data_IF_788749393377
#
_entry.id   IF_788749393377
#
_cell.length_a   1.000
_cell.length_b   1.000
_cell.length_c   1.000
_cell.angle_alpha   90.00
_cell.angle_beta   90.00
_cell.angle_gamma   90.00
#
_symmetry.space_group_name_H-M   'P 1'
#
loop_
_entity.id
_entity.type
_entity.pdbx_description
1 polymer ?
#
# COMPACT_ATOMS: atom_id res chain seq x y z
N UNK A 1 1.02 -1.55 -27.46
CA UNK A 1 0.58 -2.89 -27.65
C UNK A 1 1.92 -3.73 -26.60
N UNK A 2 1.98 -4.88 -25.62
CA UNK A 2 3.11 -5.49 -25.44
C UNK A 2 3.79 -5.75 -26.24
N UNK A 3 4.98 -5.77 -25.58
CA UNK A 3 6.01 -6.58 -26.49
C UNK A 3 6.08 -7.77 -26.32
N UNK A 4 6.46 -8.95 -27.16
CA UNK A 4 6.42 -10.16 -27.33
C UNK A 4 6.99 -10.54 -25.88
N UNK A 5 7.98 -9.70 -24.92
CA UNK A 5 8.66 -10.04 -24.04
C UNK A 5 7.56 -9.95 -22.77
N UNK A 6 7.06 -8.87 -23.02
CA UNK A 6 5.63 -8.57 -21.66
C UNK A 6 4.49 -9.71 -21.90
N UNK A 7 4.29 -9.74 -23.22
CA UNK A 7 3.42 -10.96 -23.40
C UNK A 7 3.50 -12.89 -22.99
N UNK A 8 5.19 -12.41 -22.91
CA UNK A 8 5.43 -13.90 -22.36
C UNK A 8 5.41 -13.94 -20.83
N UNK A 9 5.75 -12.74 -20.38
CA UNK A 9 6.09 -12.84 -18.80
C UNK A 9 5.05 -12.10 -17.91
N UNK A 10 3.71 -11.78 -18.30
CA UNK A 10 2.82 -10.81 -18.18
C UNK A 10 1.71 -12.22 -17.12
N UNK A 11 1.46 -13.12 -17.73
CA UNK A 11 0.85 -14.29 -17.41
C UNK A 11 1.46 -15.27 -15.83
N UNK A 12 2.77 -14.76 -15.75
CA UNK A 12 3.03 -15.40 -14.63
C UNK A 12 2.81 -14.79 -13.22
N UNK A 13 2.79 -13.43 -13.61
CA UNK A 13 2.12 -12.63 -12.61
C UNK A 13 1.03 -13.07 -11.98
N UNK A 14 0.80 -13.28 -10.46
CA UNK A 14 -0.53 -13.25 -9.92
C UNK A 14 -1.05 -12.38 -8.83
N UNK A 15 -1.98 -12.14 -8.68
CA UNK A 15 -2.41 -11.54 -7.82
C UNK A 15 -2.05 -10.51 -7.74
N UNK A 16 -2.07 -9.48 -9.10
CA UNK A 16 -1.39 -8.25 -9.35
C UNK A 16 -2.34 -7.05 -9.48
N UNK A 17 -2.06 -6.00 -8.36
CA UNK A 17 -3.44 -4.84 -8.11
C UNK A 17 -2.67 -3.87 -8.81
N UNK A 18 -3.58 -2.65 -9.58
CA UNK A 18 -2.76 -1.81 -10.33
C UNK A 18 -4.10 -0.65 -9.89
N UNK A 19 -3.38 0.30 -9.33
CA UNK A 19 -4.35 1.20 -8.35
C UNK A 19 -3.58 2.34 -8.86
N UNK A 20 -4.62 3.42 -9.62
CA UNK A 20 -4.21 4.94 -9.80
C UNK A 20 -4.28 5.51 -7.87
N UNK A 21 -3.23 6.13 -7.51
CA UNK A 21 -3.55 7.16 -6.28
C UNK A 21 -2.57 8.56 -6.04
N UNK A 22 -3.57 9.35 -5.62
CA UNK A 22 -2.93 10.24 -4.87
C UNK A 22 -2.26 10.34 -3.76
N UNK A 23 -0.71 11.14 -3.53
CA UNK A 23 -0.18 10.85 -2.25
C UNK A 23 -1.63 12.06 -1.14
N UNK A 24 -1.87 11.10 -0.35
CA UNK A 24 -2.44 12.19 0.72
C UNK A 24 -1.77 12.96 1.83
N UNK A 25 -0.87 12.21 2.14
CA UNK A 25 0.30 12.92 3.45
C UNK A 25 1.93 12.14 3.18
N UNK A 26 2.65 12.55 3.14
CA UNK A 26 3.88 12.01 3.22
C UNK A 26 5.23 12.55 3.84
N UNK A 27 5.77 11.59 4.62
CA UNK A 27 6.94 12.13 5.50
C UNK A 27 8.42 11.07 5.25
N UNK A 28 9.18 11.92 5.66
CA UNK A 28 10.76 11.44 5.22
C UNK A 28 10.45 10.82 3.84
N UNK A 29 12.40 10.53 3.32
CA UNK A 29 12.49 10.36 1.75
C UNK A 29 13.31 9.20 1.85
N UNK A 30 13.63 8.33 2.68
CA UNK A 30 14.41 7.11 2.88
C UNK A 30 13.82 6.27 1.91
N UNK A 31 14.73 5.80 1.33
CA UNK A 31 14.50 4.14 1.09
C UNK A 31 15.13 2.92 1.77
N UNK A 32 13.72 2.26 2.90
CA UNK A 32 14.12 1.14 3.68
C UNK A 32 14.26 0.34 2.86
N UNK A 33 15.12 -0.77 3.61
CA UNK A 33 15.40 -2.52 3.23
C UNK A 33 14.02 -3.35 3.33
N UNK A 34 12.94 -2.71 4.03
CA UNK A 34 11.99 -3.04 4.41
C UNK A 34 10.67 -2.37 3.98
N UNK A 35 9.48 -2.63 3.33
CA UNK A 35 8.55 -2.30 3.35
C UNK A 35 7.37 -3.04 4.01
N UNK A 36 6.43 -1.76 5.07
CA UNK A 36 5.18 -2.17 5.70
C UNK A 36 4.21 -1.79 4.50
N UNK A 37 3.20 -2.49 3.71
CA UNK A 37 1.92 -2.13 3.09
C UNK A 37 0.56 -2.54 3.87
N UNK A 38 0.10 -1.45 3.95
CA UNK A 38 -1.27 -1.69 4.55
C UNK A 38 -2.58 -1.59 3.26
N UNK A 39 -3.49 -2.10 3.06
CA UNK A 39 -4.36 -1.69 1.94
C UNK A 39 -5.57 -1.85 2.88
N UNK A 40 -6.72 -0.69 2.89
CA UNK A 40 -7.18 -0.30 4.49
C UNK A 40 -8.76 0.04 3.39
N UNK A 41 -10.20 -1.19 4.10
CA UNK A 41 -11.12 -0.76 4.16
C UNK A 41 -11.62 -0.47 5.05
N UNK A 42 -12.36 1.13 5.05
CA UNK A 42 -12.89 1.63 6.26
C UNK A 42 -14.32 0.62 6.52
N UNK A 43 -14.53 0.60 7.70
CA UNK A 43 -16.08 0.36 8.31
C UNK A 43 -16.76 1.58 8.18
N UNK A 44 -18.12 1.04 7.68
CA UNK A 44 -19.09 1.65 7.30
C UNK A 44 -19.14 3.05 7.48
N UNK A 45 -19.30 4.58 7.02
CA UNK A 45 -19.26 5.85 7.38
C UNK A 45 -17.77 6.08 8.16
N UNK A 46 -16.89 5.13 8.08
CA UNK A 46 -15.52 5.64 9.09
C UNK A 46 -14.87 5.90 7.98
N UNK A 47 -14.67 6.08 7.04
CA UNK A 47 -13.55 6.68 6.16
C UNK A 47 -12.86 7.83 6.65
N UNK A 48 -13.45 9.06 6.89
CA UNK A 48 -12.56 10.07 7.28
C UNK A 48 -12.37 9.97 8.29
N UNK A 49 -12.66 9.20 9.31
CA UNK A 49 -12.02 8.96 11.12
C UNK A 49 -10.66 7.79 10.43
N UNK A 50 -10.87 7.22 9.76
CA UNK A 50 -9.48 6.19 8.90
C UNK A 50 -8.54 7.26 8.13
N UNK A 51 -9.14 8.00 7.54
CA UNK A 51 -7.86 8.97 6.88
C UNK A 51 -7.51 10.07 7.41
N UNK A 52 -8.20 10.67 8.43
CA UNK A 52 -7.35 11.03 9.17
C UNK A 52 -6.66 10.88 10.47
N UNK A 53 -6.64 9.72 10.93
CA UNK A 53 -6.06 9.00 11.87
C UNK A 53 -4.66 8.94 11.00
N UNK A 54 -5.08 8.12 9.77
CA UNK A 54 -3.71 7.80 9.14
C UNK A 54 -2.38 9.42 8.46
N UNK A 55 -3.12 10.48 8.27
CA UNK A 55 -2.43 11.46 7.60
C UNK A 55 -1.96 12.31 8.47
N UNK A 56 -2.16 12.22 9.97
CA UNK A 56 -1.76 12.80 11.20
C UNK A 56 -1.45 11.90 12.32
N UNK A 57 -2.09 11.66 12.76
CA UNK A 57 -1.59 10.42 14.53
C UNK A 57 -0.44 9.42 14.10
N UNK A 58 -1.24 8.29 13.17
CA UNK A 58 -0.66 7.17 12.63
C UNK A 58 0.63 7.53 12.38
N UNK A 59 1.20 8.25 10.99
CA UNK A 59 1.99 8.72 9.95
C UNK A 59 3.21 9.21 11.26
N UNK A 60 2.78 10.17 12.28
CA UNK A 60 3.78 10.81 13.30
C UNK A 60 4.32 9.29 14.40
N UNK A 61 3.31 8.61 14.50
CA UNK A 61 3.67 7.72 15.25
C UNK A 61 4.84 6.64 14.64
N UNK A 62 4.16 6.62 13.70
CA UNK A 62 5.40 5.91 12.69
C UNK A 62 6.43 6.57 12.44
N UNK A 63 6.72 7.68 12.68
CA UNK A 63 8.27 8.44 12.54
C UNK A 63 8.99 8.58 13.84
N UNK A 64 8.61 8.21 14.66
CA UNK A 64 9.12 8.08 16.03
C UNK A 64 10.58 7.96 16.05
N UNK A 65 11.62 8.31 16.96
CA UNK A 65 12.98 7.75 16.42
C UNK A 65 13.10 6.29 16.90
N UNK A 66 13.99 5.74 16.07
CA UNK A 66 13.74 4.20 15.76
C UNK A 66 12.64 3.31 15.20
N UNK A 67 11.57 4.67 14.08
CA UNK A 67 10.66 4.03 13.80
C UNK A 67 11.34 4.57 12.20
N UNK A 68 10.18 4.08 11.14
CA UNK A 68 10.13 4.57 9.84
C UNK A 68 11.21 5.56 8.91
N UNK A 69 11.71 5.03 8.00
CA UNK A 69 12.76 6.11 6.70
C UNK A 69 11.96 6.92 5.99
N UNK A 70 10.61 6.13 5.71
CA UNK A 70 9.74 7.16 4.95
C UNK A 70 8.42 6.74 5.32
N UNK A 71 7.11 7.42 5.52
CA UNK A 71 5.71 7.01 5.79
C UNK A 71 5.02 7.74 4.21
N UNK A 72 4.10 6.95 4.32
CA UNK A 72 3.44 7.66 2.97
C UNK A 72 1.64 7.04 2.72
N UNK A 73 0.91 8.28 2.62
CA UNK A 73 -0.56 7.73 2.85
C UNK A 73 -1.13 8.13 1.26
N UNK A 74 -2.00 7.01 0.56
CA UNK A 74 -1.96 7.23 -0.43
C UNK A 74 -3.95 6.92 -0.59
N UNK A 75 -4.69 7.54 -1.10
CA UNK A 75 -5.99 8.01 -1.88
C UNK A 75 -5.82 7.19 -3.09
N UNK A 76 -7.10 5.99 -3.17
CA UNK A 76 -6.90 5.60 -4.74
C UNK A 76 -8.25 6.47 -4.99
N UNK A 77 -7.65 6.57 -6.77
CA UNK A 77 -8.29 7.35 -7.71
C UNK A 77 -9.53 6.49 -8.61
N UNK A 78 -10.27 6.44 -8.24
CA UNK A 78 -11.12 5.76 -9.40
C UNK A 78 -11.36 5.55 -10.84
N UNK A 79 -10.98 6.74 -10.73
CA UNK A 79 -11.02 7.28 -12.16
C UNK A 79 -9.93 6.62 -13.18
N UNK A 80 -8.83 6.63 -12.72
CA UNK A 80 -7.53 6.12 -13.25
C UNK A 80 -7.23 4.96 -13.16
N UNK A 81 -7.82 4.46 -12.35
CA UNK A 81 -7.98 2.44 -11.78
C UNK A 81 -8.50 2.15 -12.75
N UNK A 82 -9.68 2.43 -13.73
CA UNK A 82 -10.35 1.73 -14.41
C UNK A 82 -10.00 2.47 -16.03
N UNK A 83 -8.85 2.43 -16.19
CA UNK A 83 -8.25 2.02 -17.73
C UNK A 83 -7.85 1.00 -17.60
N UNK A 84 -8.20 -0.29 -18.33
CA UNK A 84 -8.07 -1.22 -19.01
C UNK A 84 -6.71 -1.18 -20.10
N UNK A 85 -5.57 -1.20 -19.79
CA UNK A 85 -4.09 -1.66 -20.83
C UNK A 85 -4.42 -2.81 -21.49
N UNK A 86 -4.13 -3.18 -22.50
CA UNK A 86 -4.06 -4.28 -23.37
C UNK A 86 -2.85 -5.55 -22.40
N UNK A 87 -2.00 -4.82 -21.53
CA UNK A 87 -1.15 -5.44 -20.70
C UNK A 87 -1.93 -6.15 -19.48
N UNK A 88 -3.37 -5.13 -19.43
CA UNK A 88 -4.24 -6.21 -18.15
C UNK A 88 -4.85 -7.99 -18.16
N UNK A 89 -5.21 -7.41 -19.33
CA UNK A 89 -5.46 -9.10 -20.25
C UNK A 89 -4.44 -10.57 -19.77
N UNK A 90 -2.87 -10.25 -20.03
CA UNK A 90 -2.19 -10.55 -20.25
C UNK A 90 -1.46 -11.63 -18.99
N UNK A 91 -2.32 -10.85 -17.56
CA UNK A 91 -2.21 -11.58 -16.27
C UNK A 91 -2.59 -12.59 -15.91
N UNK A 92 -2.24 -13.45 -15.49
CA UNK A 92 -3.04 -14.42 -15.38
C UNK A 92 -3.49 -15.20 -13.82
N UNK A 93 -4.51 -13.74 -13.44
CA UNK A 93 -5.27 -13.59 -12.57
C UNK A 93 -5.07 -11.87 -11.86
N UNK A 94 -6.32 -11.28 -12.51
CA UNK A 94 -6.22 -9.91 -12.03
C UNK A 94 -7.36 -9.86 -11.31
N UNK A 95 -7.46 -9.37 -9.61
CA UNK A 95 -8.73 -9.30 -8.90
C UNK A 95 -9.56 -8.52 -9.45
N UNK A 96 -11.15 -9.03 -9.85
CA UNK A 96 -11.89 -7.91 -10.53
C UNK A 96 -12.10 -6.63 -9.83
N UNK A 97 -12.23 -5.83 -10.94
CA UNK A 97 -12.17 -4.23 -10.48
C UNK A 97 -13.28 -3.86 -9.53
N UNK A 98 -14.43 -5.10 -9.53
CA UNK A 98 -15.82 -4.36 -8.67
C UNK A 98 -15.40 -4.95 -7.27
N UNK A 99 -14.12 -6.34 -7.32
CA UNK A 99 -14.15 -6.43 -5.68
C UNK A 99 -12.98 -5.33 -4.80
N UNK A 100 -12.35 -4.94 -5.81
CA UNK A 100 -11.07 -3.94 -5.18
C UNK A 100 -11.66 -2.60 -4.47
N UNK A 101 -12.08 -2.10 -3.32
CA UNK A 101 -11.99 -0.52 -2.94
C UNK A 101 -11.48 -0.55 -1.66
N UNK A 102 -9.89 -0.34 -1.68
CA UNK A 102 -9.36 0.18 -0.75
C UNK A 102 -8.94 1.82 -0.85
N UNK A 103 -9.86 2.16 -0.59
CA UNK A 103 -9.69 3.55 -0.85
C UNK A 103 -8.28 4.27 0.03
N UNK A 104 -7.71 3.86 0.64
CA UNK A 104 -6.67 4.42 1.41
C UNK A 104 -5.50 3.13 1.68
N UNK A 105 -4.13 3.32 1.39
CA UNK A 105 -2.99 2.59 1.39
C UNK A 105 -2.05 3.17 2.19
N UNK A 106 -1.45 2.90 2.80
CA UNK A 106 -0.59 3.62 3.86
C UNK A 106 0.93 2.70 3.88
N UNK A 107 1.67 2.94 3.81
CA UNK A 107 3.19 2.52 3.17
C UNK A 107 4.12 3.18 4.34
N UNK A 108 4.94 2.48 4.72
CA UNK A 108 6.32 2.16 6.03
C UNK A 108 7.08 1.52 5.16
N UNK A 109 8.44 2.74 4.85
CA UNK A 109 10.15 1.91 4.86
C UNK A 109 10.65 2.09 6.25
N UNK A 110 11.23 0.90 6.25
CA UNK A 110 11.86 0.47 7.39
C UNK A 110 12.99 0.28 6.91
N UNK A 111 14.25 0.00 7.71
CA UNK A 111 15.48 0.15 7.32
C UNK A 111 15.50 -1.48 7.58
N UNK A 112 15.07 -1.96 8.25
CA UNK A 112 15.25 -3.81 8.54
C UNK A 112 14.05 -4.41 8.87
N UNK A 113 14.32 -6.00 8.63
CA UNK A 113 12.57 -6.45 9.15
C UNK A 113 12.16 -5.96 10.79
N UNK A 114 12.90 -6.09 11.42
CA UNK A 114 12.77 -5.97 13.20
C UNK A 114 11.67 -4.49 12.80
N UNK A 115 12.35 -3.64 12.61
CA UNK A 115 11.72 -2.57 12.78
C UNK A 115 10.06 -2.14 11.94
N UNK A 116 10.05 -3.38 11.39
CA UNK A 116 8.94 -3.69 9.89
C UNK A 116 7.92 -4.32 11.04
N UNK A 117 8.45 -5.00 11.57
CA UNK A 117 7.82 -5.67 12.57
C UNK A 117 7.32 -5.57 14.06
N UNK A 118 7.78 -4.20 14.61
CA UNK A 118 7.52 -3.54 15.32
C UNK A 118 6.62 -2.49 15.16
N UNK A 119 6.52 -2.01 14.04
CA UNK A 119 6.11 -0.91 13.11
C UNK A 119 3.96 -1.77 12.95
N UNK A 120 4.33 -3.05 12.63
CA UNK A 120 3.05 -4.14 12.36
C UNK A 120 2.44 -4.78 14.05
N UNK A 121 3.05 -4.82 14.69
CA UNK A 121 2.86 -5.15 16.07
C UNK A 121 2.20 -4.03 17.18
N UNK A 122 2.76 -2.88 16.37
CA UNK A 122 2.51 -1.62 17.30
C UNK A 122 1.54 -0.36 16.87
N UNK A 123 2.31 0.77 15.82
CA UNK A 123 1.41 1.37 15.06
C UNK A 123 0.45 1.01 14.34
N UNK A 124 0.62 -0.13 13.41
CA UNK A 124 -0.21 -0.97 13.01
C UNK A 124 -1.10 -2.18 12.83
N UNK A 125 -1.16 -2.33 14.55
CA UNK A 125 -2.09 -3.38 14.71
C UNK A 125 -3.58 -3.25 14.47
N UNK A 126 -3.69 -4.48 14.25
CA UNK A 126 -5.00 -4.80 14.17
C UNK A 126 -6.13 -3.96 14.93
N UNK A 127 -5.50 -4.08 16.53
CA UNK A 127 -6.38 -3.34 17.03
C UNK A 127 -6.42 -1.57 17.27
N UNK A 128 -5.82 -1.09 16.88
CA UNK A 128 -5.23 -0.09 16.42
C UNK A 128 -5.93 0.57 14.99
N UNK A 129 -6.30 -0.46 14.21
CA UNK A 129 -6.87 -0.14 12.93
C UNK A 129 -8.01 -0.17 13.04
N UNK A 130 -8.73 -0.89 13.63
CA UNK A 130 -10.08 -1.42 13.89
C UNK A 130 -10.60 -0.14 15.11
N UNK A 131 -10.05 0.47 15.67
CA UNK A 131 -10.54 1.48 16.74
C UNK A 131 -10.08 2.94 16.05
N UNK A 132 -9.37 2.76 14.90
CA UNK A 132 -9.24 3.85 14.15
C UNK A 132 -10.18 4.46 12.71
N UNK A 133 -10.77 3.25 12.50
CA UNK A 133 -11.88 3.05 11.98
C UNK A 133 -11.88 2.06 10.81
N UNK A 134 -10.65 0.97 10.30
CA UNK A 134 -10.63 0.26 9.39
C UNK A 134 -11.73 -1.11 9.85
N UNK A 135 -12.21 -1.55 8.67
CA UNK A 135 -13.11 -2.64 8.67
C UNK A 135 -12.37 -3.68 8.33
N UNK A 136 -13.40 -4.81 8.12
CA UNK A 136 -12.89 -6.19 7.55
C UNK A 136 -11.90 -6.13 6.08
N UNK A 137 -11.05 -7.23 5.86
CA UNK A 137 -11.04 -7.65 4.34
C UNK A 137 -9.57 -6.03 4.14
N UNK A 138 -9.44 -5.48 5.26
CA UNK A 138 -7.61 -5.23 5.22
C UNK A 138 -7.02 -6.20 4.89
N UNK A 139 -5.44 -5.59 4.15
CA UNK A 139 -4.58 -6.45 4.01
C UNK A 139 -3.34 -5.58 4.26
N UNK A 140 -2.59 -6.04 4.94
CA UNK A 140 -0.74 -6.04 5.73
C UNK A 140 0.11 -6.96 5.67
N UNK A 141 0.79 -6.45 5.13
CA UNK A 141 1.76 -7.48 4.67
C UNK A 141 4.01 -6.54 5.03
N UNK A 142 4.60 -7.23 5.04
CA UNK A 142 5.84 -7.22 4.83
C UNK A 142 6.52 -7.25 3.57
N UNK A 143 7.30 -6.99 2.80
CA UNK A 143 7.97 -7.01 2.05
C UNK A 143 9.65 -6.42 2.02
N UNK A 144 10.57 -7.12 1.73
CA UNK A 144 11.65 -6.77 1.85
C UNK A 144 12.07 -6.41 0.35
N UNK A 145 12.77 -4.96 0.32
CA UNK A 145 13.70 -4.79 -0.94
C UNK A 145 14.52 -5.84 -1.42
N UNK A 146 14.86 -6.32 -2.65
CA UNK A 146 15.56 -7.19 -3.11
C UNK A 146 16.24 -6.40 -4.31
N UNK A 147 15.45 -5.90 -5.35
CA UNK A 147 16.29 -4.69 -6.07
C UNK A 147 15.40 -3.44 -6.22
N UNK A 148 16.87 -2.18 -6.56
CA UNK A 148 16.42 -1.21 -7.03
C UNK A 148 16.20 -0.57 -8.37
N UNK A 149 15.57 0.14 -8.59
CA UNK A 149 16.74 0.45 -10.63
C UNK A 149 16.42 1.84 -10.68
N UNK A 150 17.47 2.31 -10.55
CA UNK A 150 17.63 4.36 -10.95
C UNK A 150 17.31 4.72 -12.54
N UNK A 151 17.13 5.58 -12.72
CA UNK A 151 17.39 6.77 -14.34
C UNK A 151 18.66 6.86 -14.29
N UNK A 152 19.75 6.26 -14.75
CA UNK A 152 20.81 6.99 -15.08
C UNK A 152 20.28 8.16 -15.98
#
# INVERSE_FOLDING_TARGET
DPTPWTSRILPHFRDTVRLGCRVAASAGRGQGGCLVTARLRPAGGRLDALRGWLVGPALETCREPGGAVGVHVLETVAETTRIRTAEGGLKGGELAPAEEPWPLIFLVECSDPETARAVVAGPLSSERLAAHGAGPGGLLRVHSLQITMDRD
#
